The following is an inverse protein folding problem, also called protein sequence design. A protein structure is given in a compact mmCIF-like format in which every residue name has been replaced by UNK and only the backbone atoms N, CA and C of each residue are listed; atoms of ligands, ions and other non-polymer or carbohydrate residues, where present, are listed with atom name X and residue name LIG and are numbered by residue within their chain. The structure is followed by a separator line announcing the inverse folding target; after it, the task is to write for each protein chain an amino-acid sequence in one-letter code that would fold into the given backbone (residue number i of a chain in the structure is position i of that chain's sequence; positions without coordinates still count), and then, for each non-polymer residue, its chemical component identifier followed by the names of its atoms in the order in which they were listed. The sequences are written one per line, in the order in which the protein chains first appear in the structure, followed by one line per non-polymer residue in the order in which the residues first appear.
data_IF_865376043930
#
_entry.id   IF_865376043930
#
_cell.length_a   1.000
_cell.length_b   1.000
_cell.length_c   1.000
_cell.angle_alpha   90.00
_cell.angle_beta   90.00
_cell.angle_gamma   90.00
#
_symmetry.space_group_name_H-M   'P 1'
#
loop_
_entity.id
_entity.type
_entity.pdbx_description
1 polymer ?
#
# COMPACT_ATOMS: atom_id res chain seq x y z
N UNK A 1 20.68 -0.96 -3.99
CA UNK A 1 19.39 -1.18 -4.28
C UNK A 1 20.20 -3.57 -4.73
N UNK A 2 18.80 -3.55 -4.46
CA UNK A 2 18.91 -5.09 -4.72
C UNK A 2 17.96 -5.74 -5.69
N UNK A 3 17.70 -6.54 -6.21
CA UNK A 3 16.86 -7.48 -7.49
C UNK A 3 15.69 -8.09 -6.41
N UNK A 4 14.50 -7.39 -6.44
CA UNK A 4 13.66 -8.01 -5.41
C UNK A 4 12.08 -8.34 -5.98
N UNK A 5 11.70 -9.35 -5.53
CA UNK A 5 10.40 -10.11 -6.51
C UNK A 5 9.30 -9.45 -5.21
N UNK A 6 8.34 -8.21 -5.91
CA UNK A 6 7.09 -7.71 -5.63
C UNK A 6 6.39 -8.46 -4.82
N UNK A 7 5.90 -9.82 -5.43
CA UNK A 7 5.01 -10.62 -5.05
C UNK A 7 5.30 -11.39 -3.94
N UNK A 8 6.68 -11.69 -4.03
CA UNK A 8 7.32 -12.48 -2.74
C UNK A 8 6.66 -10.99 -1.22
N UNK A 9 7.49 -10.40 -1.64
CA UNK A 9 7.33 -8.97 -0.56
C UNK A 9 6.10 -8.61 0.10
N UNK A 10 5.26 -8.70 -1.04
CA UNK A 10 3.37 -8.45 -0.79
C UNK A 10 3.34 -9.65 0.25
N UNK A 11 3.55 -11.17 -0.03
CA UNK A 11 2.77 -11.88 0.36
C UNK A 11 3.61 -12.46 1.67
N UNK A 12 4.85 -12.48 1.75
CA UNK A 12 5.68 -11.71 3.67
C UNK A 12 5.00 -10.86 4.24
N UNK A 13 4.96 -9.50 3.76
CA UNK A 13 3.95 -8.74 4.95
C UNK A 13 2.51 -9.03 4.96
N UNK A 14 2.13 -9.99 4.00
CA UNK A 14 0.73 -10.30 4.47
C UNK A 14 0.58 -11.26 5.83
N UNK A 15 1.75 -12.02 5.34
CA UNK A 15 1.71 -13.46 6.65
C UNK A 15 1.89 -12.72 7.57
N UNK A 16 2.89 -11.80 7.92
CA UNK A 16 3.08 -10.95 9.39
C UNK A 16 1.65 -10.84 9.61
N UNK A 17 0.96 -9.72 8.88
CA UNK A 17 -0.21 -9.43 9.59
C UNK A 17 -1.43 -10.68 9.63
N UNK A 18 -1.29 -11.61 9.08
CA UNK A 18 -2.35 -12.81 8.83
C UNK A 18 -3.05 -12.72 10.50
N UNK A 19 -2.43 -12.73 11.54
CA UNK A 19 -3.39 -12.71 13.06
C UNK A 19 -3.70 -11.85 13.04
N UNK A 20 -3.63 -10.64 12.51
CA UNK A 20 -4.34 -9.16 12.82
C UNK A 20 -5.65 -9.31 11.65
N UNK A 21 -5.63 -10.14 10.26
CA UNK A 21 -6.32 -10.04 9.38
C UNK A 21 -7.50 -10.95 10.07
N UNK A 22 -6.84 -12.32 10.31
CA UNK A 22 -7.96 -13.07 11.13
C UNK A 22 -9.06 -12.28 12.24
N UNK A 23 -8.26 -11.41 13.25
CA UNK A 23 -9.10 -10.79 14.34
C UNK A 23 -9.95 -9.39 13.44
N UNK A 24 -9.49 -8.98 12.74
CA UNK A 24 -10.57 -7.89 11.84
C UNK A 24 -11.56 -8.55 11.32
N UNK A 25 -11.37 -9.67 10.34
CA UNK A 25 -12.85 -9.99 9.67
C UNK A 25 -12.57 -9.87 8.17
N UNK A 26 -11.87 -8.98 7.72
CA UNK A 26 -11.29 -8.80 6.34
C UNK A 26 -10.98 -9.74 5.99
N UNK A 27 -11.26 -10.22 4.48
CA UNK A 27 -11.04 -10.73 3.34
C UNK A 27 -9.55 -9.85 2.33
N UNK A 28 -8.77 -10.81 2.22
CA UNK A 28 -7.91 -10.25 1.10
C UNK A 28 -7.69 -10.94 -0.17
N UNK A 29 -8.17 -10.00 -1.15
CA UNK A 29 -8.17 -10.50 -2.58
C UNK A 29 -6.69 -10.10 -3.43
N UNK A 30 -6.00 -11.31 -3.24
CA UNK A 30 -4.37 -11.28 -4.07
C UNK A 30 -4.75 -11.70 -5.84
N UNK A 31 -4.18 -10.65 -6.97
CA UNK A 31 -4.35 -11.00 -7.74
C UNK A 31 -2.41 -10.38 -8.31
N UNK A 32 -1.96 -12.14 -8.53
CA UNK A 32 -0.12 -11.53 -8.66
C UNK A 32 -0.03 -12.37 -9.84
N UNK A 33 0.77 -11.78 -10.77
CA UNK A 33 1.60 -12.28 -11.85
C UNK A 33 2.34 -13.28 -11.17
N UNK A 34 1.69 -15.29 -12.00
CA UNK A 34 2.81 -16.65 -11.67
C UNK A 34 4.19 -16.01 -12.31
N UNK A 35 4.61 -15.17 -13.10
CA UNK A 35 5.93 -14.92 -13.69
C UNK A 35 7.08 -14.39 -12.52
N UNK A 36 6.47 -14.11 -11.38
CA UNK A 36 6.93 -13.20 -10.35
C UNK A 36 7.40 -11.55 -10.68
N UNK A 37 7.81 -10.71 -9.87
CA UNK A 37 7.43 -9.41 -10.19
C UNK A 37 8.84 -8.51 -9.63
N UNK A 38 9.88 -8.90 -10.41
CA UNK A 38 11.10 -8.40 -10.23
C UNK A 38 11.50 -6.90 -10.49
N UNK A 39 11.85 -6.36 -9.71
CA UNK A 39 12.78 -4.59 -9.51
C UNK A 39 13.91 -4.73 -9.27
N UNK A 40 14.44 -3.05 -9.12
CA UNK A 40 15.38 -3.00 -7.95
C UNK A 40 15.03 -1.85 -7.49
N UNK A 41 15.50 -2.46 -6.17
CA UNK A 41 14.87 -1.86 -4.93
C UNK A 41 15.63 -1.91 -3.36
N UNK A 42 15.29 -1.35 -2.35
CA UNK A 42 15.86 -1.62 -1.17
C UNK A 42 14.71 -2.39 0.14
N UNK A 43 14.75 -3.93 0.27
CA UNK A 43 14.03 -4.52 0.30
C UNK A 43 13.19 -4.56 1.92
N UNK A 44 13.98 -3.98 2.68
CA UNK A 44 13.77 -3.62 3.84
C UNK A 44 13.09 -1.94 4.15
N UNK A 45 13.48 -1.12 2.96
CA UNK A 45 12.09 0.15 2.94
C UNK A 45 10.93 -0.56 2.10
N UNK A 46 11.17 -0.82 0.69
CA UNK A 46 9.61 -1.63 0.19
C UNK A 46 8.35 -2.83 1.61
N UNK A 47 9.38 -3.47 2.33
CA UNK A 47 9.09 -4.16 3.44
C UNK A 47 8.16 -2.81 4.13
N UNK A 48 8.48 -1.55 4.58
CA UNK A 48 8.08 -0.65 5.49
C UNK A 48 7.17 -0.64 4.47
N UNK A 49 6.79 -0.14 2.91
CA UNK A 49 5.84 0.70 2.49
C UNK A 49 4.96 -0.63 2.85
N UNK A 50 4.91 -1.69 2.23
CA UNK A 50 3.84 -2.18 2.40
C UNK A 50 3.07 -3.08 3.59
N UNK A 51 3.68 -2.52 4.63
CA UNK A 51 3.34 -2.69 6.08
C UNK A 51 2.63 -1.44 6.52
N UNK A 52 3.20 -0.11 6.21
CA UNK A 52 2.97 0.86 6.38
C UNK A 52 1.00 0.51 5.32
N UNK A 53 0.96 0.17 4.40
CA UNK A 53 -0.50 0.41 2.77
C UNK A 53 -1.07 -0.81 4.01
N UNK A 54 -1.17 -1.64 4.23
CA UNK A 54 -1.65 -2.66 5.11
C UNK A 54 -2.43 -2.53 5.77
N UNK A 55 -1.59 -2.02 7.04
CA UNK A 55 -1.77 -1.88 8.14
C UNK A 55 -3.09 -0.20 7.78
N UNK A 56 -2.77 0.70 6.99
CA UNK A 56 -3.71 1.53 6.49
C UNK A 56 -4.98 0.73 6.06
N UNK A 57 -5.37 0.17 5.29
CA UNK A 57 -6.13 -0.79 4.94
C UNK A 57 -6.52 -1.22 5.95
N UNK A 58 -6.08 -1.78 6.73
CA UNK A 58 -6.72 -2.81 8.15
C UNK A 58 -7.80 -2.15 9.41
N UNK A 59 -7.00 -0.39 9.55
CA UNK A 59 -7.46 0.40 10.35
C UNK A 59 -8.56 1.08 9.46
N UNK A 60 -8.38 1.27 9.20
CA UNK A 60 -9.44 2.55 7.41
C UNK A 60 -10.38 1.39 6.97
N UNK A 61 -10.55 0.01 6.95
CA UNK A 61 -11.45 -0.24 5.67
C UNK A 61 -12.95 -0.51 6.25
N UNK A 62 -13.83 -0.40 6.09
CA UNK A 62 -15.34 -0.75 6.10
C UNK A 62 -15.75 -2.24 6.84
N UNK A 63 -16.20 -2.84 8.18
CA UNK A 63 -16.08 -3.69 8.64
C UNK A 63 -17.12 -4.55 7.47
N UNK A 64 -17.16 -6.17 7.15
CA UNK A 64 -17.18 -7.05 6.39
C UNK A 64 -16.86 -6.77 4.79
N UNK A 65 -15.93 -5.92 4.35
CA UNK A 65 -15.19 -5.52 2.90
C UNK A 65 -14.25 -5.90 2.73
N UNK A 66 -13.85 -6.17 1.42
CA UNK A 66 -12.45 -6.70 0.72
C UNK A 66 -11.61 -5.72 0.87
N UNK A 67 -10.59 -6.24 1.12
CA UNK A 67 -9.22 -5.67 0.55
C UNK A 67 -8.22 -6.02 -0.64
N UNK A 68 -8.14 -5.82 -1.88
CA UNK A 68 -7.87 -5.85 -2.93
C UNK A 68 -6.05 -5.74 -3.16
N UNK A 69 -5.60 -6.54 -3.57
CA UNK A 69 -3.93 -6.50 -3.78
C UNK A 69 -4.04 -6.83 -5.03
N UNK A 70 -2.99 -6.13 -6.06
CA UNK A 70 -2.79 -6.54 -8.01
C UNK A 70 -1.69 -6.23 -7.74
N UNK A 71 -0.88 -7.32 -8.51
CA UNK A 71 0.31 -6.41 -9.05
C UNK A 71 -0.41 -6.70 -10.57
N UNK A 72 -0.06 -5.73 -11.53
CA UNK A 72 -0.11 -5.82 -13.12
C UNK A 72 1.19 -5.92 -13.85
N UNK A 73 1.36 -6.01 -14.79
CA UNK A 73 2.69 -6.25 -15.82
C UNK A 73 2.55 -5.87 -16.93
N UNK A 74 3.17 -4.18 -17.20
CA UNK A 74 3.00 -4.25 -18.65
C UNK A 74 4.25 -4.09 -19.16
N UNK A 75 4.55 -3.77 -20.45
CA UNK A 75 5.83 -3.70 -20.71
C UNK A 75 7.31 -3.83 -20.48
N UNK A 76 7.22 -2.33 -19.40
CA UNK A 76 8.36 -2.00 -19.08
C UNK A 76 8.44 -1.88 -17.21
N UNK A 77 7.06 -1.69 -17.02
CA UNK A 77 6.85 -1.65 -15.79
C UNK A 77 5.52 -2.74 -14.54
N UNK A 78 6.14 -2.92 -13.39
CA UNK A 78 4.99 -3.35 -12.46
C UNK A 78 4.16 -1.97 -11.47
N UNK A 79 2.57 -2.55 -11.49
CA UNK A 79 1.79 -1.27 -10.94
C UNK A 79 1.36 -2.42 -9.58
N UNK A 80 1.90 -1.93 -8.15
CA UNK A 80 1.22 -2.40 -7.65
C UNK A 80 -0.23 -1.27 -7.25
N UNK A 81 -1.24 -2.26 -7.04
CA UNK A 81 -2.36 -1.33 -6.75
C UNK A 81 -3.11 -1.78 -5.46
N UNK A 82 -3.30 -1.89 -4.22
CA UNK A 82 -3.79 -1.96 -2.87
C UNK A 82 -5.03 -0.86 -2.78
N UNK A 83 -5.88 -1.79 -2.80
CA UNK A 83 -7.44 -0.89 -2.88
C UNK A 83 -8.69 -1.76 -1.90
N UNK A 84 -8.76 -0.14 -0.99
CA UNK A 84 -10.09 -0.72 0.55
C UNK A 84 -11.42 0.24 0.08
N UNK A 85 -12.23 -0.35 0.97
CA UNK A 85 -13.89 0.44 1.06
C UNK A 85 -13.38 1.51 2.41
N UNK A 86 -12.90 2.73 2.48
CA UNK A 86 -13.65 3.24 3.89
C UNK A 86 -14.76 2.99 4.56
N UNK A 87 -14.88 3.07 6.09
CA UNK A 87 -15.67 3.08 6.86
C UNK A 87 -16.25 4.70 7.68
N UNK A 88 -15.65 5.28 6.80
CA UNK A 88 -15.74 6.88 6.86
C UNK A 88 -16.52 7.16 5.51
N UNK A 89 -17.22 8.53 5.23
CA UNK A 89 -17.26 9.34 4.04
C UNK A 89 -16.21 10.09 3.47
N UNK A 90 -15.58 9.84 2.29
CA UNK A 90 -14.15 10.36 1.55
C UNK A 90 -14.41 11.64 1.11
N UNK A 91 -15.30 12.37 1.79
CA UNK A 91 -15.34 13.64 1.17
C UNK A 91 -14.37 14.65 1.14
N UNK A 92 -12.67 14.06 0.37
CA UNK A 92 -11.72 14.67 0.39
C UNK A 92 -11.38 14.68 -1.12
N UNK A 93 -10.64 15.76 -1.23
CA UNK A 93 -9.73 15.21 -2.65
C UNK A 93 -8.65 14.70 -2.66
N UNK A 94 -8.02 13.82 -3.58
CA UNK A 94 -6.52 13.46 -3.35
C UNK A 94 -5.44 14.66 -2.73
N UNK A 95 -5.94 15.81 -3.55
CA UNK A 95 -4.81 16.85 -2.34
C UNK A 95 -5.02 17.09 -1.12
N UNK A 96 -6.74 16.83 -0.71
CA UNK A 96 -6.76 17.22 1.06
C UNK A 96 -6.50 16.18 1.58
N UNK A 97 -5.78 14.35 0.52
CA UNK A 97 -6.06 13.50 1.78
C UNK A 97 -4.28 13.30 1.66
N UNK A 98 -3.66 13.90 0.71
CA UNK A 98 -2.48 13.56 0.80
C UNK A 98 -1.90 14.89 1.85
N UNK A 99 -2.36 16.11 1.76
CA UNK A 99 -2.02 17.05 3.08
C UNK A 99 -2.34 17.08 4.53
N UNK A 100 -4.07 16.13 4.70
CA UNK A 100 -3.79 15.59 6.38
C UNK A 100 -3.15 14.18 6.57
N UNK A 101 -2.35 14.14 5.79
CA UNK A 101 -1.55 12.63 6.04
C UNK A 101 0.03 13.64 6.14
N UNK A 102 0.17 14.75 5.33
CA UNK A 102 1.16 15.64 6.45
C UNK A 102 0.78 15.95 7.39
N UNK A 103 -0.21 16.67 7.59
CA UNK A 103 -0.76 17.34 8.34
C UNK A 103 -0.59 16.09 10.01
N UNK A 104 -1.01 15.08 9.71
CA UNK A 104 -1.66 14.39 10.88
C UNK A 104 -0.10 14.25 11.42
N UNK A 105 1.25 13.94 10.24
CA UNK A 105 2.46 13.99 11.20
C UNK A 105 2.62 15.29 12.46
N UNK A 106 1.98 16.00 12.31
CA UNK A 106 2.70 17.15 13.41
C UNK A 106 1.76 17.39 14.62
N UNK A 107 0.77 16.37 14.82
CA UNK A 107 -0.62 17.14 15.76
C UNK A 107 -0.99 15.45 16.54
N UNK A 108 -0.25 14.47 16.61
CA UNK A 108 -0.57 13.72 17.18
C UNK A 108 0.19 12.80 18.08
N UNK A 109 0.22 12.27 19.32
CA UNK A 109 1.37 11.85 19.90
C UNK A 109 0.47 10.17 21.11
N UNK A 110 -0.36 10.18 20.15
CA UNK A 110 -1.27 8.51 20.47
C UNK A 110 -1.20 7.74 19.07
N UNK A 111 -1.08 6.06 19.26
CA UNK A 111 -1.14 5.21 18.88
C UNK A 111 -1.59 5.85 16.84
N UNK A 112 -0.57 5.89 16.00
CA UNK A 112 -0.73 6.16 14.96
C UNK A 112 -0.57 7.32 14.20
N UNK A 113 1.14 7.62 13.72
CA UNK A 113 1.41 9.14 13.64
C UNK A 113 1.06 9.50 12.51
N UNK A 114 0.11 9.00 12.06
CA UNK A 114 -0.15 9.46 10.27
C UNK A 114 0.84 9.56 9.32
N UNK A 115 1.86 9.35 10.14
CA UNK A 115 3.18 9.04 8.95
C UNK A 115 2.96 8.07 7.85
N UNK A 116 2.51 6.93 7.89
CA UNK A 116 2.22 5.80 7.52
C UNK A 116 2.39 5.49 5.79
N UNK A 117 1.86 6.96 5.31
CA UNK A 117 1.63 6.90 4.13
C UNK A 117 2.58 7.80 3.24
N UNK A 118 2.83 9.17 4.13
CA UNK A 118 4.34 9.70 3.79
C UNK A 118 5.47 9.23 4.12
N UNK A 119 5.99 7.88 5.06
CA UNK A 119 6.72 7.27 4.74
C UNK A 119 7.00 6.22 3.57
N UNK A 120 5.70 5.95 3.56
CA UNK A 120 5.58 4.82 1.90
C UNK A 120 5.72 5.53 0.68
N UNK A 121 5.10 7.11 0.87
CA UNK A 121 5.56 7.94 -0.67
C UNK A 121 7.13 7.66 -0.84
N UNK A 122 7.72 8.50 0.61
CA UNK A 122 9.01 8.57 0.22
C UNK A 122 9.86 7.61 -0.20
N UNK A 123 9.22 6.13 1.00
CA UNK A 123 10.28 5.07 0.56
C UNK A 123 10.32 4.50 -1.30
N UNK A 124 9.12 4.36 -1.34
CA UNK A 124 8.73 3.92 -3.11
C UNK A 124 9.30 4.90 -3.87
N UNK A 125 9.37 6.18 -3.71
CA UNK A 125 10.69 6.88 -4.60
C UNK A 125 12.35 6.88 -4.33
N UNK A 126 12.26 6.41 -3.29
CA UNK A 126 14.19 6.33 -2.82
C UNK A 126 13.99 5.02 -3.37
N UNK A 127 13.39 4.24 -3.88
CA UNK A 127 12.85 2.74 -4.42
C UNK A 127 13.63 2.78 -5.89
N UNK A 128 13.07 4.36 -6.42
CA UNK A 128 13.10 4.32 -8.03
C UNK A 128 11.97 3.99 -7.96
N UNK A 129 10.34 4.26 -7.56
CA UNK A 129 9.27 4.32 -8.25
C UNK A 129 8.12 5.28 -7.61
N UNK A 130 7.47 5.06 -9.03
CA UNK A 130 6.14 6.54 -8.88
C UNK A 130 5.24 5.93 -7.38
N UNK A 131 4.32 6.45 -6.88
CA UNK A 131 3.49 6.77 -5.85
C UNK A 131 2.55 7.44 -6.14
N UNK A 132 0.94 7.13 -6.33
CA UNK A 132 -0.01 7.85 -6.27
C UNK A 132 -1.17 6.98 -5.49
N UNK A 133 -2.21 8.25 -5.53
CA UNK A 133 -3.53 7.55 -4.32
C UNK A 133 -4.59 7.96 -5.24
N UNK A 134 -5.62 7.55 -5.79
CA UNK A 134 -6.75 7.97 -5.91
C UNK A 134 -8.15 7.22 -5.07
N UNK A 135 -8.96 8.41 -5.55
CA UNK A 135 -10.06 7.84 -4.69
C UNK A 135 -11.36 7.98 -5.53
N UNK A 136 -12.32 7.23 -5.67
CA UNK A 136 -13.61 7.25 -6.03
C UNK A 136 -15.24 6.77 -5.44
N UNK A 137 -15.65 7.82 -4.73
CA UNK A 137 -16.35 7.82 -3.48
C UNK A 137 -15.69 7.55 -2.27
N UNK A 138 -16.04 6.09 -1.87
CA UNK A 138 -15.81 5.16 -0.41
C UNK A 138 -14.40 4.77 -0.84
N UNK A 139 -13.72 4.59 -2.30
CA UNK A 139 -13.12 3.39 -2.80
C UNK A 139 -11.42 4.55 -2.48
N UNK A 140 -10.68 3.73 -1.54
CA UNK A 140 -9.46 4.14 -1.60
C UNK A 140 -8.29 3.55 -2.09
N UNK A 141 -7.60 3.94 -3.08
CA UNK A 141 -6.45 3.35 -3.87
C UNK A 141 -5.27 3.80 -3.84
N UNK A 142 -4.49 2.98 -3.36
CA UNK A 142 -2.74 3.54 -3.39
C UNK A 142 -2.15 2.66 -4.32
N UNK A 143 -1.46 3.56 -5.55
CA UNK A 143 -0.69 2.84 -6.93
C UNK A 143 0.69 3.20 -6.68
N UNK A 144 1.46 1.97 -6.65
CA UNK A 144 2.70 2.39 -6.79
C UNK A 144 3.34 1.64 -8.01
N UNK A 145 4.30 2.13 -8.79
CA UNK A 145 4.53 2.29 -10.33
C UNK A 145 6.37 1.82 -10.05
N UNK A 146 6.43 0.30 -10.55
CA UNK A 146 8.38 0.22 -10.79
C UNK A 146 8.63 -0.15 -12.04
N UNK A 147 10.10 -0.03 -12.39
CA UNK A 147 10.23 -0.15 -13.53
C UNK A 147 10.73 -1.67 -13.40
N UNK A 148 10.44 -2.68 -14.03
CA UNK A 148 10.87 -4.13 -14.33
C UNK A 148 12.25 -4.45 -14.41
N UNK A 149 13.02 -4.93 -13.52
CA UNK A 149 14.29 -5.84 -13.48
C UNK A 149 14.32 -6.57 -15.06
N UNK A 150 15.18 -6.09 -15.63
CA UNK A 150 15.76 -7.74 -16.40
C UNK A 150 16.66 -8.50 -15.78
#
# INVERSE_FOLDING_TARGET
MELIDLNKLIEQTLAELSDRMEKSGFMIKKNLPDGGAPIYGDGKKLYRVFLNLFDNALKYSMPGTRIFVAVHQDENKFTVRIQNTASYEMDFDESEIRERFVRGDKSRSTEGSGLGLSIAESFTKLCGGDFEIKTDGDQFTVILTFNRAE
#
